data_IF_604241889218
#
_entry.id   IF_604241889218
#
_cell.length_a   1.000
_cell.length_b   1.000
_cell.length_c   1.000
_cell.angle_alpha   90.00
_cell.angle_beta   90.00
_cell.angle_gamma   90.00
#
_symmetry.space_group_name_H-M   'P 1'
#
loop_
_entity.id
_entity.type
_entity.pdbx_description
1 polymer ?
#
# COMPACT_ATOMS: atom_id res chain seq x y z
N UNK A 1 20.00 20.10 22.94
CA UNK A 1 20.27 19.08 23.67
C UNK A 1 19.83 17.77 23.43
N UNK A 2 18.72 18.02 23.23
CA UNK A 2 17.92 16.78 23.11
C UNK A 2 18.20 16.15 21.90
N UNK A 3 18.31 17.07 20.74
CA UNK A 3 18.51 16.23 19.56
C UNK A 3 20.02 16.10 19.60
N UNK A 4 21.10 16.21 20.11
CA UNK A 4 22.23 16.01 20.04
C UNK A 4 22.30 14.65 20.82
N UNK A 5 21.69 14.34 21.94
CA UNK A 5 21.78 13.57 22.63
C UNK A 5 20.86 12.31 21.58
N UNK A 6 20.10 12.26 21.30
CA UNK A 6 18.86 11.26 20.11
C UNK A 6 19.94 10.75 19.02
N UNK A 7 20.95 12.02 18.52
CA UNK A 7 21.84 11.40 17.18
C UNK A 7 22.95 10.90 17.61
N UNK A 8 23.47 11.22 19.00
CA UNK A 8 24.56 10.56 19.86
C UNK A 8 24.24 9.05 20.23
N UNK A 9 23.04 8.89 20.59
CA UNK A 9 22.62 7.42 20.41
C UNK A 9 22.64 6.59 19.29
N UNK A 10 21.88 6.80 18.62
CA UNK A 10 21.69 6.81 17.07
C UNK A 10 23.17 6.46 16.50
N UNK A 11 23.85 7.19 17.29
CA UNK A 11 25.29 7.48 16.15
C UNK A 11 25.06 7.91 14.93
N UNK A 12 24.09 8.93 14.62
CA UNK A 12 24.15 9.89 13.75
C UNK A 12 24.31 10.72 13.76
N UNK A 13 25.94 11.17 13.65
CA UNK A 13 26.90 12.38 13.86
C UNK A 13 25.89 13.50 12.34
N UNK A 14 25.79 14.50 12.77
CA UNK A 14 25.45 15.56 11.85
C UNK A 14 26.40 16.09 11.11
N UNK A 15 25.65 16.24 9.60
CA UNK A 15 26.41 16.33 8.84
C UNK A 15 27.15 17.97 8.56
N UNK A 16 28.17 17.97 7.68
CA UNK A 16 29.10 19.15 7.52
C UNK A 16 27.96 20.51 6.93
N UNK A 17 26.31 20.34 6.44
CA UNK A 17 26.10 21.35 6.47
C UNK A 17 25.73 21.88 7.71
N UNK A 18 24.62 21.06 8.60
CA UNK A 18 24.77 21.45 10.11
C UNK A 18 26.10 22.14 10.89
N UNK A 19 25.12 23.61 11.34
CA UNK A 19 26.24 24.39 12.36
C UNK A 19 25.90 23.57 13.85
N UNK A 20 27.08 22.65 13.83
CA UNK A 20 27.04 21.87 15.26
C UNK A 20 27.82 22.53 16.20
N UNK A 21 28.35 23.75 15.73
CA UNK A 21 29.09 24.83 16.90
C UNK A 21 27.77 25.27 17.90
N UNK A 22 26.70 25.31 17.58
CA UNK A 22 25.79 26.14 18.27
C UNK A 22 24.41 25.52 18.17
N UNK A 23 23.62 26.70 18.38
CA UNK A 23 21.95 25.72 18.22
C UNK A 23 21.98 25.37 16.84
N UNK A 24 21.44 24.23 17.13
CA UNK A 24 20.89 23.22 15.89
C UNK A 24 19.88 23.90 14.43
N UNK A 25 19.17 24.65 15.44
CA UNK A 25 18.26 25.43 14.37
C UNK A 25 18.80 26.82 13.86
N UNK A 26 20.56 26.52 14.01
CA UNK A 26 21.08 27.97 13.08
C UNK A 26 21.86 27.20 11.70
N UNK A 27 22.00 28.58 10.40
CA UNK A 27 22.65 27.68 9.47
C UNK A 27 21.85 27.38 8.37
N UNK A 28 22.51 25.90 7.67
CA UNK A 28 21.54 25.49 6.70
C UNK A 28 20.54 24.90 7.02
N UNK A 29 20.14 24.73 8.64
CA UNK A 29 19.39 23.94 8.90
C UNK A 29 17.55 24.68 8.91
N UNK A 30 17.76 25.87 8.47
CA UNK A 30 16.59 26.78 8.01
C UNK A 30 15.87 26.99 6.71
N UNK A 31 16.74 27.04 5.94
CA UNK A 31 16.39 27.61 4.86
C UNK A 31 16.23 26.20 3.24
N UNK A 32 15.78 25.11 4.20
CA UNK A 32 15.77 23.61 2.95
C UNK A 32 14.13 23.87 2.30
N UNK A 33 14.72 23.93 0.96
CA UNK A 33 13.18 22.77 0.33
C UNK A 33 12.74 22.02 0.41
N UNK A 34 11.71 21.58 0.79
CA UNK A 34 11.59 20.21 0.43
C UNK A 34 12.21 18.99 -0.03
N UNK A 35 12.84 19.79 -1.52
CA UNK A 35 13.51 18.44 -2.14
C UNK A 35 15.33 18.49 -1.47
N UNK A 36 15.39 19.87 -0.54
CA UNK A 36 16.78 19.78 -0.01
C UNK A 36 16.72 18.97 1.53
N UNK A 37 15.26 19.27 1.55
CA UNK A 37 15.18 17.99 3.01
C UNK A 37 15.20 16.08 3.01
N UNK A 38 14.76 16.24 1.33
CA UNK A 38 14.68 14.34 1.25
C UNK A 38 16.05 14.70 0.59
N UNK A 39 16.69 15.42 0.63
CA UNK A 39 18.41 15.43 -0.27
C UNK A 39 19.03 13.85 0.77
N UNK A 40 20.35 13.19 -0.26
CA UNK A 40 20.72 12.11 0.29
C UNK A 40 22.33 12.80 1.49
N UNK A 41 22.53 14.22 0.91
CA UNK A 41 23.34 14.85 0.92
C UNK A 41 22.86 15.51 2.51
N UNK A 42 21.88 16.01 2.59
CA UNK A 42 21.58 16.35 3.94
C UNK A 42 20.41 15.13 4.90
N UNK A 43 21.55 13.96 5.37
CA UNK A 43 20.90 13.02 6.20
C UNK A 43 21.74 12.40 7.21
N UNK A 44 21.98 12.58 8.17
CA UNK A 44 20.37 12.55 9.11
C UNK A 44 20.16 14.49 8.48
N UNK A 45 18.41 14.14 8.62
CA UNK A 45 17.99 15.92 8.06
C UNK A 45 17.40 16.82 9.25
N UNK A 46 16.99 17.85 9.32
CA UNK A 46 16.44 18.55 10.31
C UNK A 46 15.46 19.70 9.70
N UNK A 47 14.37 20.55 10.14
CA UNK A 47 14.14 21.71 9.70
C UNK A 47 13.40 22.15 10.96
N UNK A 48 13.89 23.51 11.06
CA UNK A 48 13.23 23.89 12.44
C UNK A 48 12.36 25.29 11.78
N UNK A 49 11.11 25.24 13.05
CA UNK A 49 10.60 26.57 12.74
C UNK A 49 11.40 27.68 13.72
N UNK A 50 11.39 28.83 13.34
CA UNK A 50 12.10 30.06 14.30
C UNK A 50 10.61 31.28 13.88
N UNK A 51 9.63 31.20 14.33
CA UNK A 51 8.61 32.08 14.38
C UNK A 51 8.34 32.23 15.75
N UNK A 52 8.74 31.69 16.76
CA UNK A 52 8.30 31.67 18.01
C UNK A 52 8.63 32.71 18.86
N UNK A 53 8.11 33.30 19.53
CA UNK A 53 8.53 34.31 20.74
C UNK A 53 9.32 35.38 19.66
N UNK A 54 8.41 36.02 18.96
CA UNK A 54 8.88 37.20 17.75
C UNK A 54 10.34 36.96 17.16
N UNK A 55 10.81 35.55 17.01
CA UNK A 55 11.42 35.22 16.25
C UNK A 55 13.16 35.03 17.47
N UNK A 56 12.90 34.98 18.49
CA UNK A 56 13.82 34.46 19.75
C UNK A 56 13.67 33.08 19.78
N UNK A 57 12.91 31.95 19.33
CA UNK A 57 12.92 30.76 19.73
C UNK A 57 13.02 29.99 18.61
N UNK A 58 13.82 28.67 18.49
CA UNK A 58 13.31 28.24 17.56
C UNK A 58 13.12 26.32 17.93
N UNK A 59 12.19 25.99 17.09
CA UNK A 59 11.87 24.45 17.60
C UNK A 59 12.04 23.47 16.30
N UNK A 60 12.44 22.59 16.18
CA UNK A 60 12.18 21.20 15.46
C UNK A 60 11.30 20.59 15.52
N UNK A 61 11.14 21.02 13.96
CA UNK A 61 9.68 20.27 13.14
C UNK A 61 9.88 19.38 12.43
N UNK A 62 11.37 19.30 11.70
CA UNK A 62 10.81 17.81 11.10
C UNK A 62 12.40 17.21 11.59
N UNK A 63 12.35 15.78 11.67
CA UNK A 63 13.32 15.20 11.92
C UNK A 63 13.38 13.82 10.52
N UNK A 64 14.40 14.11 9.99
CA UNK A 64 14.61 12.40 9.19
C UNK A 64 16.07 12.12 9.45
N UNK A 65 16.27 10.42 9.24
CA UNK A 65 17.24 9.49 9.46
C UNK A 65 16.84 8.53 8.87
N UNK A 66 17.83 8.53 7.15
CA UNK A 66 16.84 7.54 6.37
C UNK A 66 17.86 6.55 5.71
N UNK A 67 18.25 5.31 5.82
CA UNK A 67 19.00 4.28 4.92
C UNK A 67 20.56 4.94 5.93
N UNK A 68 20.78 5.14 6.89
CA UNK A 68 22.10 5.18 7.34
C UNK A 68 22.66 3.98 7.97
N UNK A 69 22.07 2.81 7.79
CA UNK A 69 22.58 1.69 9.23
C UNK A 69 22.62 2.07 10.52
N UNK A 70 21.67 3.00 11.24
CA UNK A 70 21.57 3.38 12.50
C UNK A 70 20.96 2.19 13.46
N UNK A 71 21.61 2.27 14.56
CA UNK A 71 20.72 1.20 15.44
C UNK A 71 20.03 1.62 16.71
N UNK A 72 20.37 0.85 17.96
CA UNK A 72 19.50 1.50 19.13
C UNK A 72 17.84 1.56 19.13
N UNK A 73 17.01 1.73 19.65
CA UNK A 73 16.11 2.07 19.94
C UNK A 73 15.52 3.74 20.22
N UNK A 74 14.14 3.75 19.87
CA UNK A 74 13.96 5.20 20.39
C UNK A 74 14.01 6.01 21.53
N UNK A 75 14.73 7.16 21.69
CA UNK A 75 15.52 7.41 22.86
C UNK A 75 14.34 8.34 23.94
N UNK A 76 14.08 8.52 25.29
CA UNK A 76 13.15 9.27 25.72
C UNK A 76 13.33 10.41 25.56
N UNK A 77 14.40 11.42 25.19
CA UNK A 77 14.71 12.63 24.84
C UNK A 77 13.64 13.12 23.61
N UNK A 78 13.50 12.05 22.68
CA UNK A 78 12.54 12.68 21.84
C UNK A 78 11.32 13.02 22.07
N UNK A 79 10.86 12.60 23.39
CA UNK A 79 9.65 13.52 23.79
C UNK A 79 9.85 14.93 24.12
N UNK A 80 10.82 15.11 24.04
CA UNK A 80 11.06 16.92 24.31
C UNK A 80 10.86 17.66 22.85
N UNK A 81 10.59 17.11 21.91
CA UNK A 81 10.81 17.43 20.41
C UNK A 81 8.88 17.63 20.03
N UNK A 82 8.45 18.77 21.36
CA UNK A 82 6.99 18.51 21.19
C UNK A 82 6.49 19.48 20.57
N UNK A 83 7.26 20.34 19.17
CA UNK A 83 6.46 20.86 18.10
C UNK A 83 7.08 19.94 16.80
N UNK A 84 7.48 18.17 16.81
CA UNK A 84 7.57 18.09 15.39
C UNK A 84 6.43 17.39 15.16
N UNK A 85 6.41 17.68 13.66
CA UNK A 85 5.24 17.53 12.42
C UNK A 85 5.63 16.05 11.38
N UNK A 86 6.86 16.12 11.64
CA UNK A 86 7.55 15.24 10.91
C UNK A 86 8.52 14.53 11.36
N UNK A 87 8.64 12.60 11.61
CA UNK A 87 9.13 11.85 12.10
C UNK A 87 9.51 10.84 10.97
N UNK A 88 10.83 10.72 10.24
CA UNK A 88 10.82 9.62 9.46
C UNK A 88 12.17 8.87 9.62
N UNK A 89 12.20 7.88 10.19
CA UNK A 89 13.59 7.15 10.51
C UNK A 89 13.70 5.68 9.40
N UNK A 90 13.12 6.01 8.16
CA UNK A 90 13.00 4.87 7.52
C UNK A 90 14.46 4.01 7.14
N UNK A 91 14.57 2.59 6.94
CA UNK A 91 15.20 2.01 6.51
C UNK A 91 16.69 1.92 7.48
N UNK A 92 16.42 1.46 8.79
CA UNK A 92 17.55 1.44 9.42
C UNK A 92 17.91 0.19 10.42
N UNK A 93 18.46 -0.02 11.28
CA UNK A 93 18.11 -1.09 11.77
C UNK A 93 17.78 -0.79 13.38
N UNK A 94 17.15 0.05 13.99
CA UNK A 94 16.42 0.11 15.09
C UNK A 94 15.79 -0.51 15.77
N UNK A 95 15.32 -0.96 16.60
CA UNK A 95 15.36 -2.19 17.79
C UNK A 95 14.20 -1.64 18.39
N UNK A 96 13.45 -2.65 19.75
CA UNK A 96 12.58 -2.45 20.74
C UNK A 96 11.27 -2.17 20.34
N UNK A 97 10.22 -1.83 21.45
CA UNK A 97 9.19 -1.41 21.16
C UNK A 97 8.88 -0.23 20.40
N UNK A 98 7.57 0.34 19.65
CA UNK A 98 7.53 1.84 19.76
C UNK A 98 7.19 2.19 21.19
N UNK A 99 7.62 3.44 21.68
CA UNK A 99 7.63 3.35 22.91
C UNK A 99 6.15 4.43 23.10
N UNK A 100 5.51 4.08 24.09
CA UNK A 100 3.68 4.84 24.24
C UNK A 100 3.97 6.26 24.15
N UNK A 101 5.36 7.03 24.64
CA UNK A 101 5.17 8.53 24.80
C UNK A 101 5.00 9.15 23.26
N UNK A 102 5.34 8.13 22.29
CA UNK A 102 5.33 8.80 21.18
C UNK A 102 3.69 9.35 20.55
N UNK A 103 2.40 8.70 21.29
CA UNK A 103 1.45 9.74 21.76
C UNK A 103 1.49 11.12 22.18
N UNK A 104 2.62 11.69 22.62
CA UNK A 104 2.62 12.98 23.92
C UNK A 104 2.86 14.02 22.11
N UNK A 105 3.79 13.24 21.14
CA UNK A 105 4.15 14.33 20.09
C UNK A 105 3.11 14.63 19.34
N UNK A 106 1.91 15.05 19.79
CA UNK A 106 0.33 15.77 19.22
C UNK A 106 0.19 16.26 17.49
N UNK A 107 1.56 17.13 17.79
CA UNK A 107 1.48 18.02 16.41
C UNK A 107 2.01 16.83 15.46
N UNK A 108 2.57 16.09 14.92
CA UNK A 108 2.72 14.91 14.46
C UNK A 108 1.36 14.78 13.23
N UNK A 109 2.29 15.38 11.73
CA UNK A 109 1.48 14.80 10.65
C UNK A 109 2.12 13.73 10.13
N UNK A 110 3.51 13.39 10.00
CA UNK A 110 4.02 12.08 9.66
C UNK A 110 4.53 11.71 11.09
N UNK A 111 4.73 10.45 10.32
CA UNK A 111 5.55 9.51 11.59
C UNK A 111 5.60 8.20 10.62
N UNK A 112 6.68 8.30 10.00
CA UNK A 112 7.49 6.94 9.21
C UNK A 112 8.76 6.32 9.79
N UNK A 113 8.61 4.58 10.09
CA UNK A 113 9.35 3.57 10.86
C UNK A 113 9.68 2.20 10.05
N UNK A 114 9.36 2.75 8.52
CA UNK A 114 9.38 1.89 7.76
C UNK A 114 10.57 1.09 7.47
N UNK A 115 10.50 -0.39 7.26
CA UNK A 115 12.11 -1.05 7.00
C UNK A 115 12.68 -0.85 8.19
N UNK A 116 12.32 -0.94 9.41
CA UNK A 116 13.56 -1.29 10.69
C UNK A 116 13.46 -2.98 11.42
N UNK A 117 13.45 -3.08 12.91
CA UNK A 117 13.15 -4.29 13.18
C UNK A 117 12.51 -3.44 14.87
N UNK A 118 11.02 -2.51 14.91
CA UNK A 118 10.82 -2.36 15.99
C UNK A 118 9.77 -3.49 15.85
N UNK A 119 9.44 -3.76 17.16
CA UNK A 119 8.99 -5.27 17.86
C UNK A 119 7.53 -4.73 19.06
N UNK A 120 7.22 -6.05 19.63
CA UNK A 120 6.27 -5.85 20.46
C UNK A 120 4.81 -5.51 19.55
N UNK A 121 3.92 -4.95 20.85
CA UNK A 121 2.75 -4.19 20.42
C UNK A 121 2.60 -2.84 19.69
N UNK A 122 1.81 -2.68 18.26
CA UNK A 122 1.69 -1.41 18.75
C UNK A 122 1.26 -0.65 19.64
N UNK A 123 1.48 1.01 20.33
CA UNK A 123 1.06 1.30 21.85
C UNK A 123 -0.56 2.06 21.26
N UNK A 124 -1.41 2.24 22.09
CA UNK A 124 -2.49 2.11 21.78
C UNK A 124 -2.52 4.34 22.03
N UNK A 125 -1.68 4.94 22.39
CA UNK A 125 -1.39 6.13 22.42
C UNK A 125 -1.28 6.71 21.39
N UNK A 126 -0.64 5.99 20.02
CA UNK A 126 -0.58 6.40 18.91
C UNK A 126 -2.04 7.06 18.29
N UNK A 127 -2.73 6.61 19.46
CA UNK A 127 -4.36 6.67 18.99
C UNK A 127 -4.31 8.90 19.31
N UNK A 128 -3.65 8.89 20.04
CA UNK A 128 -3.21 10.17 20.83
C UNK A 128 -2.82 11.51 19.59
N UNK A 129 -2.17 11.13 18.15
CA UNK A 129 -1.94 11.82 17.77
C UNK A 129 -2.71 12.18 15.92
N UNK A 130 -3.77 13.26 16.49
CA UNK A 130 -4.62 13.85 16.26
C UNK A 130 -4.80 14.53 14.70
N UNK A 131 -3.79 14.80 14.75
CA UNK A 131 -2.83 15.68 13.56
C UNK A 131 -2.36 15.03 12.35
N UNK A 132 -2.22 13.33 12.96
CA UNK A 132 -1.52 12.52 11.76
C UNK A 132 -2.47 12.41 10.70
N UNK A 133 -1.47 12.79 8.90
CA UNK A 133 -1.98 12.35 7.71
C UNK A 133 -1.57 10.90 7.55
N UNK A 134 0.00 10.49 7.12
CA UNK A 134 0.30 9.67 7.24
C UNK A 134 1.13 8.32 8.72
N UNK A 135 0.73 7.31 8.35
CA UNK A 135 1.09 6.37 9.55
C UNK A 135 2.40 5.37 9.00
N UNK A 136 3.26 4.85 8.99
CA UNK A 136 4.32 3.85 8.22
C UNK A 136 4.79 2.96 9.30
N UNK A 137 4.07 1.80 9.52
CA UNK A 137 4.70 1.01 10.74
C UNK A 137 5.42 -0.11 9.84
N UNK A 138 5.43 -0.07 8.21
CA UNK A 138 5.25 -1.30 7.33
C UNK A 138 7.38 -1.90 7.72
N UNK A 139 7.17 -3.24 7.26
CA UNK A 139 8.25 -4.34 6.84
C UNK A 139 9.13 -3.86 8.51
N UNK A 140 8.29 -4.18 9.92
CA UNK A 140 9.10 -4.09 10.87
C UNK A 140 8.77 -5.44 11.72
N UNK A 141 8.64 -5.92 12.62
CA UNK A 141 8.77 -7.35 13.79
C UNK A 141 7.78 -7.42 14.77
N UNK A 142 6.59 -6.03 14.53
CA UNK A 142 5.60 -5.67 15.59
C UNK A 142 4.58 -7.36 15.38
N UNK A 143 4.14 -7.24 16.89
CA UNK A 143 3.58 -8.36 17.19
C UNK A 143 1.76 -7.67 17.46
N UNK A 144 0.81 -8.63 17.60
CA UNK A 144 -0.76 -8.86 18.11
C UNK A 144 -1.32 -7.75 17.07
N UNK A 145 -2.84 -7.57 17.65
CA UNK A 145 -3.84 -6.83 16.98
C UNK A 145 -3.47 -5.24 17.06
N UNK A 146 -3.68 -4.45 15.56
CA UNK A 146 -3.60 -3.90 15.89
C UNK A 146 -4.72 -2.41 16.83
N UNK A 147 -4.03 -1.76 17.46
CA UNK A 147 -4.40 -1.03 18.69
C UNK A 147 -6.50 -0.22 18.15
N UNK A 148 -7.32 -0.22 18.48
CA UNK A 148 -8.64 -0.02 18.18
C UNK A 148 -8.34 1.85 18.79
N UNK A 149 -7.57 2.53 18.99
CA UNK A 149 -7.41 3.58 19.25
C UNK A 149 -6.64 4.90 17.87
N UNK A 150 -6.23 3.46 17.02
CA UNK A 150 -5.87 4.39 15.59
C UNK A 150 -6.94 5.16 15.14
N UNK A 151 -8.17 4.07 14.77
CA UNK A 151 -9.67 4.69 14.25
C UNK A 151 -9.84 6.14 15.27
N UNK A 152 -9.37 6.45 15.84
CA UNK A 152 -9.49 7.99 15.96
C UNK A 152 -8.85 8.76 15.26
N UNK A 153 -7.63 8.41 14.81
CA UNK A 153 -6.71 9.22 13.94
C UNK A 153 -7.88 9.86 12.44
N UNK A 154 -8.36 11.08 12.79
CA UNK A 154 -9.44 10.75 11.96
C UNK A 154 -9.01 12.35 10.83
N UNK A 155 -7.90 12.65 10.74
CA UNK A 155 -7.09 12.92 9.61
C UNK A 155 -6.25 12.08 9.07
N UNK A 156 -6.11 10.68 9.33
CA UNK A 156 -5.71 10.17 8.59
C UNK A 156 -5.70 9.86 7.01
N UNK A 157 -5.02 9.79 6.14
CA UNK A 157 -5.25 9.65 5.08
C UNK A 157 -4.20 8.40 4.20
N UNK A 158 -2.98 7.91 4.74
CA UNK A 158 -2.44 6.96 4.44
C UNK A 158 -1.88 6.11 5.56
N UNK A 159 -2.10 4.72 5.60
CA UNK A 159 -1.93 3.47 6.22
C UNK A 159 -1.18 2.65 5.74
N UNK A 160 0.33 2.95 6.21
CA UNK A 160 0.97 1.33 5.28
C UNK A 160 1.47 0.72 6.80
N UNK A 161 1.42 -0.93 6.79
CA UNK A 161 1.16 -1.87 7.69
C UNK A 161 1.70 -3.05 6.75
N UNK A 162 1.99 -2.90 5.52
CA UNK A 162 2.72 -4.19 5.04
C UNK A 162 3.90 -4.60 5.52
N UNK A 163 3.88 -5.92 5.64
CA UNK A 163 5.02 -7.24 6.64
C UNK A 163 5.33 -6.38 7.46
N UNK A 164 4.41 -5.91 8.52
CA UNK A 164 4.97 -5.08 9.94
C UNK A 164 4.96 -6.45 11.05
N UNK A 165 4.12 -7.52 11.08
CA UNK A 165 4.04 -8.62 11.75
C UNK A 165 2.67 -8.12 13.01
N UNK A 166 1.93 -7.37 12.50
CA UNK A 166 0.76 -6.93 12.99
C UNK A 166 -0.07 -8.17 12.17
N UNK A 167 -1.23 -8.40 13.51
CA UNK A 167 -2.35 -9.42 12.72
C UNK A 167 -3.16 -9.66 13.65
N UNK A 168 -4.37 -10.21 14.04
CA UNK A 168 -5.97 -10.24 14.21
C UNK A 168 -6.61 -9.24 13.34
N UNK A 169 -8.06 -9.09 13.64
CA UNK A 169 -9.04 -8.10 12.93
C UNK A 169 -8.61 -7.02 12.25
N UNK A 170 -8.81 -6.51 11.41
CA UNK A 170 -8.77 -5.25 10.89
C UNK A 170 -10.06 -4.34 12.32
N UNK A 171 -9.29 -3.62 12.92
CA UNK A 171 -10.37 -3.04 14.39
C UNK A 171 -11.50 -1.95 13.59
N UNK A 172 -13.07 -2.64 14.37
CA UNK A 172 -14.01 -1.47 13.68
C UNK A 172 -14.11 -0.39 13.63
N UNK A 173 -13.59 0.42 14.30
CA UNK A 173 -12.97 1.68 15.16
C UNK A 173 -12.33 2.18 13.90
N UNK A 174 -11.86 2.04 13.13
CA UNK A 174 -11.55 2.27 11.59
C UNK A 174 -12.33 3.08 10.24
N UNK A 175 -13.62 2.52 10.90
CA UNK A 175 -15.01 3.12 10.45
C UNK A 175 -15.02 4.67 10.42
N UNK A 176 -13.98 5.13 11.87
CA UNK A 176 -13.91 6.93 11.43
C UNK A 176 -12.96 7.40 10.66
N UNK A 177 -11.86 6.63 9.83
CA UNK A 177 -10.94 6.81 8.99
C UNK A 177 -11.55 7.86 7.85
N UNK A 178 -12.51 8.76 7.77
CA UNK A 178 -13.08 9.24 6.60
C UNK A 178 -12.15 9.85 5.77
N UNK A 179 -11.34 9.97 6.01
CA UNK A 179 -10.19 10.47 5.36
C UNK A 179 -8.98 9.44 4.39
N UNK A 180 -9.29 8.34 4.50
CA UNK A 180 -8.49 7.19 3.85
C UNK A 180 -8.06 7.57 2.83
N UNK A 181 -6.97 7.75 1.92
CA UNK A 181 -6.84 7.32 0.62
C UNK A 181 -5.59 6.34 -0.10
N UNK A 182 -5.00 5.54 0.78
CA UNK A 182 -3.80 4.57 0.81
C UNK A 182 -4.00 3.78 1.79
N UNK A 183 -4.61 2.38 2.05
CA UNK A 183 -4.19 1.20 2.84
C UNK A 183 -3.69 0.40 2.32
N UNK A 184 -2.48 0.00 3.00
CA UNK A 184 -1.39 -1.33 2.44
C UNK A 184 -1.05 -1.99 3.68
N UNK A 185 -1.59 -3.16 3.85
CA UNK A 185 -1.53 -4.22 5.02
C UNK A 185 -1.12 -5.44 4.35
N UNK A 186 -0.28 -5.65 3.25
CA UNK A 186 -0.10 -6.88 2.65
C UNK A 186 0.68 -7.81 3.28
N UNK A 187 0.97 -8.74 3.74
CA UNK A 187 2.04 -9.95 4.28
C UNK A 187 2.10 -9.68 6.09
N UNK A 188 0.69 -9.32 6.17
CA UNK A 188 0.61 -9.53 7.76
C UNK A 188 -0.59 -10.02 8.78
N UNK A 189 -0.27 -11.27 8.54
CA UNK A 189 -1.19 -11.91 9.49
C UNK A 189 -2.48 -11.75 9.74
N UNK A 190 -3.11 -11.09 8.78
CA UNK A 190 -4.54 -10.22 9.02
C UNK A 190 -5.88 -11.67 8.88
N UNK A 191 -6.52 -11.42 10.21
CA UNK A 191 -7.87 -12.38 9.88
C UNK A 191 -9.20 -11.87 9.96
N UNK A 192 -10.32 -12.70 10.14
CA UNK A 192 -11.14 -12.66 9.79
C UNK A 192 -12.01 -12.09 9.02
N UNK A 193 -13.43 -11.39 8.85
CA UNK A 193 -13.83 -10.89 7.78
C UNK A 193 -13.11 -9.57 7.28
N UNK A 194 -12.91 -9.53 5.99
CA UNK A 194 -12.85 -7.89 5.31
C UNK A 194 -13.87 -7.10 5.71
N UNK A 195 -13.65 -6.08 6.67
CA UNK A 195 -15.18 -4.78 6.70
C UNK A 195 -15.69 -4.20 6.24
N UNK A 196 -17.36 -4.03 6.22
CA UNK A 196 -17.66 -3.33 5.33
C UNK A 196 -17.76 -1.87 4.98
N UNK A 197 -17.07 -1.39 6.15
CA UNK A 197 -16.89 0.11 6.76
C UNK A 197 -15.28 0.15 5.77
N UNK A 198 -14.81 -0.43 5.40
CA UNK A 198 -13.97 0.42 4.14
C UNK A 198 -14.91 0.85 2.86
N UNK A 199 -16.03 0.36 2.18
CA UNK A 199 -17.04 1.20 1.54
C UNK A 199 -16.95 2.60 1.42
N UNK A 200 -16.89 2.71 3.14
CA UNK A 200 -17.29 4.28 3.50
C UNK A 200 -15.93 5.57 3.43
N UNK A 201 -14.67 4.76 2.94
CA UNK A 201 -13.81 5.79 2.40
C UNK A 201 -13.66 5.69 1.36
N UNK A 202 -14.62 6.96 0.68
CA UNK A 202 -14.81 7.25 -0.31
C UNK A 202 -13.77 7.88 -1.40
N UNK A 203 -12.70 8.50 0.04
CA UNK A 203 -11.25 9.08 -0.76
C UNK A 203 -10.17 8.10 -1.36
N UNK A 204 -10.35 6.55 -0.83
CA UNK A 204 -9.63 5.56 -1.20
C UNK A 204 -9.30 5.15 -2.62
N UNK A 205 -7.91 5.76 -2.99
CA UNK A 205 -7.12 5.36 -4.23
C UNK A 205 -6.79 4.40 -4.48
N UNK A 206 -6.02 3.34 -2.98
CA UNK A 206 -5.54 2.41 -3.04
C UNK A 206 -5.45 1.47 -2.03
N UNK A 207 -6.23 0.17 -1.91
CA UNK A 207 -6.14 -0.62 -1.44
C UNK A 207 -5.70 -2.04 -1.53
N UNK A 208 -4.36 -2.29 -0.85
CA UNK A 208 -4.01 -3.71 -1.09
C UNK A 208 -3.30 -4.57 0.53
N UNK A 209 -4.40 -5.88 0.54
CA UNK A 209 -4.21 -6.53 1.49
C UNK A 209 -3.84 -8.52 1.44
N UNK A 210 -3.38 -8.45 0.51
CA UNK A 210 -2.42 -9.40 -0.60
C UNK A 210 -2.16 -10.36 1.13
N UNK A 211 -2.01 -11.66 1.04
CA UNK A 211 -0.99 -12.22 1.63
C UNK A 211 -1.60 -12.52 2.88
N UNK A 212 -2.28 -12.69 3.39
CA UNK A 212 -2.97 -12.34 4.71
C UNK A 212 -3.71 -13.91 4.68
N UNK A 213 -4.35 -14.18 6.10
CA UNK A 213 -5.81 -14.78 6.04
C UNK A 213 -6.93 -14.66 5.96
N UNK A 214 -7.79 -13.42 5.43
CA UNK A 214 -9.15 -12.78 4.99
C UNK A 214 -10.08 -14.00 4.91
N UNK A 215 -11.44 -13.77 6.12
CA UNK A 215 -12.56 -14.60 6.01
C UNK A 215 -12.96 -13.67 4.39
N UNK A 216 -13.77 -14.62 3.72
CA UNK A 216 -14.76 -13.95 2.28
C UNK A 216 -16.20 -13.72 3.13
N UNK A 217 -17.06 -13.32 1.92
CA UNK A 217 -16.81 -12.57 1.09
C UNK A 217 -16.20 -11.47 1.14
N UNK A 218 -15.36 -11.29 0.18
CA UNK A 218 -15.17 -9.61 -0.48
C UNK A 218 -16.50 -9.06 -0.62
N UNK A 219 -16.56 -7.66 0.26
CA UNK A 219 -17.61 -6.64 0.70
C UNK A 219 -18.00 -6.17 -0.22
N UNK A 220 -19.56 -6.75 -0.84
CA UNK A 220 -20.48 -5.82 -2.46
C UNK A 220 -19.84 -4.06 -2.00
N UNK A 221 -19.57 -3.48 -0.67
CA UNK A 221 -19.66 -2.41 -0.35
C UNK A 221 -18.41 -1.55 -1.15
N UNK A 222 -17.36 -2.53 -1.52
CA UNK A 222 -16.12 -1.51 -2.06
C UNK A 222 -16.81 -0.85 -3.21
N UNK A 223 -17.90 -1.84 -4.02
CA UNK A 223 -18.37 -0.85 -5.32
C UNK A 223 -18.66 0.58 -5.09
N UNK A 224 -18.30 1.55 -3.73
CA UNK A 224 -18.78 2.83 -3.43
C UNK A 224 -17.70 3.64 -3.79
N UNK A 225 -16.16 2.80 -4.19
CA UNK A 225 -14.90 3.70 -3.89
C UNK A 225 -14.48 3.70 -5.01
N UNK A 226 -15.76 5.26 -5.63
CA UNK A 226 -15.70 5.29 -6.98
C UNK A 226 -13.87 6.25 -7.38
N UNK A 227 -13.10 6.49 -6.46
CA UNK A 227 -11.76 6.77 -6.08
C UNK A 227 -11.12 6.06 -6.59
N UNK A 228 -11.22 4.41 -6.60
CA UNK A 228 -10.32 3.51 -6.12
C UNK A 228 -9.16 3.61 -7.83
N UNK A 229 -7.80 3.66 -7.34
CA UNK A 229 -7.04 3.07 -8.88
C UNK A 229 -6.36 1.82 -8.49
N UNK A 230 -6.27 1.66 -7.49
CA UNK A 230 -5.27 0.19 -7.35
C UNK A 230 -6.23 -0.93 -6.03
N UNK A 231 -6.88 -2.10 -6.23
CA UNK A 231 -7.20 -3.09 -5.90
C UNK A 231 -6.66 -3.87 -5.79
N UNK A 232 -5.45 -4.65 -4.68
CA UNK A 232 -5.38 -5.64 -4.62
C UNK A 232 -5.73 -6.65 -3.51
N UNK A 233 -6.36 -7.61 -3.35
CA UNK A 233 -6.98 -8.48 -2.56
C UNK A 233 -6.51 -10.52 -2.51
N UNK A 234 -5.58 -10.79 -2.30
CA UNK A 234 -5.20 -12.36 -2.54
C UNK A 234 -5.70 -13.15 -1.08
N UNK A 235 -5.90 -14.28 -1.36
CA UNK A 235 -5.58 -15.59 -0.09
C UNK A 235 -7.38 -15.08 0.64
N UNK A 236 -8.09 -15.16 -0.12
CA UNK A 236 -9.71 -14.98 0.93
C UNK A 236 -10.13 -16.86 0.79
N UNK A 237 -10.55 -16.75 1.82
CA UNK A 237 -10.89 -18.33 2.35
C UNK A 237 -12.31 -18.30 2.96
N UNK A 238 -13.16 -19.91 2.67
CA UNK A 238 -14.20 -19.81 3.21
C UNK A 238 -15.72 -19.48 2.38
N UNK A 239 -15.83 -17.79 2.19
CA UNK A 239 -16.94 -17.76 1.26
C UNK A 239 -16.44 -17.38 -0.05
N UNK A 240 -17.18 -17.62 -1.27
CA UNK A 240 -16.71 -16.79 -2.35
C UNK A 240 -17.24 -15.62 -2.68
N UNK A 241 -16.91 -14.93 -3.62
CA UNK A 241 -17.46 -13.59 -4.15
C UNK A 241 -17.68 -13.64 -5.50
N UNK A 242 -18.70 -12.89 -6.14
CA UNK A 242 -18.78 -12.32 -7.15
C UNK A 242 -18.01 -11.28 -8.18
N UNK A 243 -17.81 -11.18 -9.26
CA UNK A 243 -17.26 -9.85 -9.48
C UNK A 243 -17.92 -8.71 -10.02
N UNK A 244 -19.29 -9.01 -9.39
CA UNK A 244 -19.83 -7.39 -9.97
C UNK A 244 -19.98 -6.15 -9.53
N UNK A 245 -19.24 -5.90 -7.82
CA UNK A 245 -18.81 -4.57 -7.73
C UNK A 245 -17.87 -4.10 -8.16
N UNK A 246 -17.00 -4.90 -9.28
CA UNK A 246 -15.46 -4.11 -10.03
C UNK A 246 -16.44 -3.10 -10.92
N UNK A 247 -17.93 -3.54 -11.36
CA UNK A 247 -18.30 -2.70 -12.62
C UNK A 247 -18.29 -0.91 -12.45
N UNK A 248 -18.45 -0.58 -10.49
CA UNK A 248 -18.76 0.67 -10.82
C UNK A 248 -17.54 1.23 -10.37
N UNK A 249 -16.26 0.84 -10.51
CA UNK A 249 -14.67 1.19 -10.07
C UNK A 249 -14.05 1.69 -11.58
N UNK A 250 -14.92 2.81 -11.97
CA UNK A 250 -14.20 3.37 -13.25
C UNK A 250 -12.84 3.85 -13.57
N UNK A 251 -12.23 4.07 -12.59
CA UNK A 251 -11.23 4.61 -12.21
C UNK A 251 -9.51 3.98 -12.03
N UNK A 252 -10.22 2.34 -11.70
CA UNK A 252 -9.25 1.25 -12.11
C UNK A 252 -8.14 1.32 -13.23
N UNK A 253 -7.02 1.27 -12.59
CA UNK A 253 -6.05 0.69 -13.49
C UNK A 253 -4.85 -0.23 -12.98
N UNK A 254 -5.71 -1.03 -11.40
CA UNK A 254 -4.75 -1.80 -11.20
C UNK A 254 -5.75 -2.98 -10.36
N UNK A 255 -6.50 -4.01 -10.91
CA UNK A 255 -6.80 -4.94 -10.43
C UNK A 255 -6.07 -6.45 -10.30
N UNK A 256 -6.55 -7.05 -9.04
CA UNK A 256 -5.51 -7.99 -8.50
C UNK A 256 -6.25 -8.94 -7.63
N UNK A 257 -7.50 -9.85 -7.83
CA UNK A 257 -8.28 -10.37 -6.89
C UNK A 257 -7.59 -11.96 -7.18
N UNK A 258 -6.24 -12.02 -7.13
CA UNK A 258 -5.63 -13.45 -7.38
C UNK A 258 -5.89 -14.33 -6.22
N UNK A 259 -5.82 -15.73 -6.30
CA UNK A 259 -6.66 -16.35 -5.23
C UNK A 259 -7.84 -15.87 -4.24
N UNK A 260 -8.33 -15.20 -4.47
CA UNK A 260 -9.58 -14.43 -3.64
C UNK A 260 -10.97 -15.13 -4.18
N UNK A 261 -10.52 -16.57 -4.47
CA UNK A 261 -11.77 -17.21 -4.39
C UNK A 261 -12.88 -16.56 -4.81
N UNK A 262 -12.79 -16.39 -6.41
CA UNK A 262 -13.76 -15.05 -7.43
C UNK A 262 -14.53 -16.51 -7.67
N UNK A 263 -16.32 -16.24 -7.98
CA UNK A 263 -16.64 -17.72 -8.71
C UNK A 263 -17.69 -16.81 -9.80
N UNK A 264 -18.45 -17.35 -10.53
CA UNK A 264 -19.27 -17.07 -11.70
C UNK A 264 -18.33 -16.65 -12.83
N UNK A 265 -18.84 -15.62 -13.70
CA UNK A 265 -18.53 -15.43 -14.72
C UNK A 265 -17.83 -13.99 -14.82
N UNK A 266 -17.06 -13.50 -15.19
CA UNK A 266 -16.40 -12.46 -15.95
C UNK A 266 -17.30 -11.51 -16.44
N UNK A 267 -18.46 -10.49 -15.99
CA UNK A 267 -19.33 -9.93 -16.73
C UNK A 267 -19.01 -9.18 -18.03
N UNK A 268 -19.67 -8.76 -18.56
CA UNK A 268 -19.53 -8.44 -20.04
C UNK A 268 -19.26 -6.32 -19.70
N UNK A 269 -19.41 -5.89 -18.98
CA UNK A 269 -18.81 -4.36 -18.51
C UNK A 269 -17.62 -4.49 -18.27
N UNK A 270 -16.88 -5.70 -18.35
CA UNK A 270 -15.23 -4.96 -17.74
C UNK A 270 -14.50 -4.40 -18.61
N UNK A 271 -14.87 -4.61 -19.94
CA UNK A 271 -14.84 -3.65 -21.20
C UNK A 271 -14.84 -2.11 -21.11
N UNK A 272 -15.99 -1.65 -20.12
CA UNK A 272 -15.79 -0.61 -19.59
C UNK A 272 -14.84 0.51 -18.71
N UNK A 273 -14.12 -0.57 -18.61
CA UNK A 273 -12.84 0.07 -17.67
C UNK A 273 -12.20 0.48 -18.41
N UNK A 274 -12.20 1.57 -18.61
CA UNK A 274 -11.15 2.03 -20.02
C UNK A 274 -9.67 2.39 -19.13
N UNK A 275 -10.03 2.82 -17.97
CA UNK A 275 -8.30 2.70 -16.94
C UNK A 275 -7.51 1.94 -17.15
N UNK A 276 -8.12 0.64 -17.22
CA UNK A 276 -7.58 -0.45 -16.57
C UNK A 276 -6.10 -1.04 -17.59
N UNK A 277 -4.98 -1.11 -16.54
CA UNK A 277 -3.72 -1.50 -16.99
C UNK A 277 -3.76 -2.94 -16.62
N UNK A 278 -4.14 -3.46 -15.47
CA UNK A 278 -3.64 -4.78 -14.91
C UNK A 278 -5.03 -5.35 -14.60
N UNK A 279 -5.01 -6.62 -15.23
CA UNK A 279 -6.51 -7.35 -14.80
C UNK A 279 -5.70 -8.80 -14.42
N UNK A 280 -5.19 -8.88 -12.69
CA UNK A 280 -5.22 -10.13 -12.15
C UNK A 280 -6.50 -11.10 -11.99
N UNK A 281 -6.92 -11.92 -12.15
CA UNK A 281 -7.81 -12.63 -11.67
C UNK A 281 -7.37 -14.56 -11.51
N UNK A 282 -6.29 -14.66 -11.77
CA UNK A 282 -5.79 -16.15 -11.33
C UNK A 282 -5.48 -16.29 -10.39
N UNK A 283 -6.05 -17.96 -10.84
CA UNK A 283 -6.30 -18.67 -9.33
C UNK A 283 -7.33 -18.73 -8.70
N UNK A 284 -8.78 -18.30 -9.54
CA UNK A 284 -9.89 -18.72 -9.74
C UNK A 284 -10.77 -19.67 -9.49
N UNK A 285 -12.06 -19.61 -9.46
CA UNK A 285 -13.47 -20.79 -9.75
C UNK A 285 -14.40 -19.85 -11.07
N UNK A 286 -13.88 -18.76 -11.97
CA UNK A 286 -14.30 -18.29 -12.67
C UNK A 286 -14.44 -19.60 -13.58
N UNK A 287 -15.92 -19.17 -14.16
CA UNK A 287 -16.40 -19.68 -15.56
C UNK A 287 -16.83 -19.25 -16.71
N UNK A 288 -17.43 -20.36 -17.83
CA UNK A 288 -18.21 -18.90 -18.90
C UNK A 288 -16.98 -18.60 -19.61
N UNK A 289 -17.26 -17.96 -20.49
CA UNK A 289 -16.51 -17.00 -21.28
C UNK A 289 -15.44 -15.88 -21.41
N UNK A 290 -14.43 -15.34 -21.90
CA UNK A 290 -13.75 -14.89 -21.59
C UNK A 290 -14.27 -13.05 -22.39
N UNK A 291 -15.43 -12.46 -21.78
CA UNK A 291 -15.90 -10.92 -22.52
C UNK A 291 -14.47 -10.72 -23.65
N UNK A 292 -15.10 -10.44 -24.69
CA UNK A 292 -14.33 -10.01 -26.16
C UNK A 292 -14.34 -8.50 -25.84
N UNK A 293 -14.97 -7.87 -25.08
CA UNK A 293 -14.70 -6.52 -24.97
C UNK A 293 -13.87 -6.12 -23.80
N UNK A 294 -13.28 -7.20 -23.13
CA UNK A 294 -12.12 -7.29 -22.28
C UNK A 294 -10.78 -7.21 -23.31
N UNK A 295 -10.76 -7.74 -24.22
CA UNK A 295 -9.50 -7.91 -25.44
C UNK A 295 -9.15 -5.93 -26.13
N UNK A 296 -10.75 -5.60 -26.17
CA UNK A 296 -10.68 -4.41 -26.67
C UNK A 296 -10.38 -3.15 -25.87
N UNK A 297 -9.64 -3.33 -24.69
CA UNK A 297 -9.28 -2.33 -23.62
C UNK A 297 -8.12 -1.50 -23.98
N UNK A 298 -8.35 -0.20 -24.82
CA UNK A 298 -6.75 0.17 -25.24
C UNK A 298 -5.52 0.78 -24.19
N UNK A 299 -6.40 0.52 -22.62
CA UNK A 299 -5.10 0.95 -21.68
C UNK A 299 -4.31 -0.56 -21.08
N UNK A 300 -5.32 -1.89 -21.11
CA UNK A 300 -4.69 -2.84 -21.33
C UNK A 300 -3.33 -3.34 -21.43
N UNK A 301 -2.38 -3.83 -20.55
CA UNK A 301 -1.15 -4.21 -20.78
C UNK A 301 -0.83 -5.55 -20.09
N UNK A 302 -1.98 -6.01 -19.06
CA UNK A 302 -1.38 -7.18 -18.65
C UNK A 302 -2.69 -7.88 -18.17
N UNK A 303 -2.77 -9.57 -18.76
CA UNK A 303 -3.98 -9.63 -18.46
C UNK A 303 -3.78 -11.44 -18.04
N UNK A 304 -4.06 -11.84 -16.84
CA UNK A 304 -3.67 -12.61 -16.10
C UNK A 304 -4.98 -13.38 -15.33
N UNK A 305 -5.54 -14.62 -16.27
CA UNK A 305 -6.66 -15.41 -15.70
C UNK A 305 -5.94 -17.06 -15.73
N UNK A 306 -5.23 -17.23 -15.49
CA UNK A 306 -4.85 -18.42 -15.86
C UNK A 306 -5.16 -19.50 -14.07
N UNK A 307 -5.18 -20.39 -14.13
CA UNK A 307 -5.90 -21.40 -13.02
C UNK A 307 -7.04 -20.69 -12.79
N UNK A 308 -8.02 -21.58 -14.00
CA UNK A 308 -9.72 -21.11 -13.79
C UNK A 308 -10.34 -21.79 -14.40
N UNK A 309 -11.63 -21.81 -14.51
CA UNK A 309 -12.66 -22.93 -15.13
C UNK A 309 -13.12 -22.04 -16.55
N UNK A 310 -12.68 -21.16 -17.21
CA UNK A 310 -12.74 -20.09 -18.08
C UNK A 310 -12.94 -21.50 -19.49
N UNK A 311 -13.42 -20.96 -20.40
CA UNK A 311 -14.24 -21.75 -22.17
C UNK A 311 -14.07 -20.76 -23.08
N UNK A 312 -14.71 -21.65 -24.21
CA UNK A 312 -15.08 -21.03 -25.47
C UNK A 312 -13.87 -19.92 -26.01
N UNK A 313 -14.14 -19.57 -27.01
CA UNK A 313 -12.96 -19.00 -28.11
C UNK A 313 -12.08 -17.76 -27.64
N UNK A 314 -11.06 -17.69 -28.74
CA UNK A 314 -10.61 -16.33 -28.02
C UNK A 314 -11.19 -15.68 -29.18
N UNK A 315 -10.83 -13.95 -29.10
CA UNK A 315 -11.17 -13.26 -30.09
C UNK A 315 -10.14 -13.09 -31.28
N UNK A 316 -10.29 -13.05 -32.53
CA UNK A 316 -9.96 -12.73 -33.63
C UNK A 316 -8.53 -11.39 -34.01
N UNK A 317 -8.84 -10.76 -32.55
CA UNK A 317 -8.03 -9.90 -32.45
C UNK A 317 -8.11 -8.98 -31.22
N UNK A 318 -7.10 -8.44 -30.61
CA UNK A 318 -7.21 -7.70 -29.45
C UNK A 318 -6.54 -6.49 -29.96
N UNK A 319 -6.27 -5.28 -28.94
CA UNK A 319 -5.24 -4.07 -28.69
C UNK A 319 -4.01 -4.33 -28.90
N UNK A 320 -3.51 -3.77 -29.76
CA UNK A 320 -2.25 -3.61 -29.95
C UNK A 320 -1.08 -3.34 -28.36
N UNK A 321 -1.88 -2.87 -27.39
CA UNK A 321 -1.09 -2.56 -26.07
C UNK A 321 -0.63 -3.90 -24.96
N UNK A 322 -2.03 -4.62 -25.48
CA UNK A 322 -1.85 -5.62 -24.52
C UNK A 322 -1.03 -6.99 -24.70
N UNK A 323 -0.17 -6.82 -23.94
CA UNK A 323 1.55 -7.24 -24.36
C UNK A 323 1.80 -8.45 -23.69
N UNK A 324 1.00 -9.01 -22.55
CA UNK A 324 1.43 -9.53 -21.46
C UNK A 324 0.41 -10.25 -21.00
N UNK A 325 0.05 -12.10 -21.57
CA UNK A 325 -1.43 -12.80 -21.41
C UNK A 325 -1.17 -14.08 -20.59
N UNK A 326 -1.46 -14.40 -19.55
CA UNK A 326 -1.70 -15.70 -19.15
C UNK A 326 -3.18 -16.08 -18.97
N UNK A 327 -3.25 -17.12 -19.91
CA UNK A 327 -5.07 -17.91 -19.63
C UNK A 327 -5.13 -19.34 -19.41
N UNK A 328 -3.59 -19.25 -18.98
CA UNK A 328 -3.21 -21.21 -18.84
C UNK A 328 -3.82 -21.86 -17.72
N UNK A 329 -4.06 -23.24 -18.00
CA UNK A 329 -4.82 -24.22 -16.66
C UNK A 329 -6.50 -23.59 -17.02
N UNK A 330 -7.04 -23.69 -18.34
CA UNK A 330 -8.23 -23.32 -18.33
C UNK A 330 -9.26 -24.18 -19.36
N UNK A 331 -10.47 -24.03 -19.77
CA UNK A 331 -10.50 -24.90 -20.68
C UNK A 331 -11.27 -24.36 -21.90
N UNK A 332 -10.04 -23.38 -22.53
CA UNK A 332 -10.55 -22.28 -23.62
C UNK A 332 -10.19 -23.26 -24.95
N UNK A 333 -11.16 -23.32 -26.06
CA UNK A 333 -11.11 -24.37 -27.17
C UNK A 333 -11.45 -23.21 -28.31
N UNK A 334 -11.36 -23.64 -29.58
CA UNK A 334 -11.13 -23.08 -30.87
C UNK A 334 -9.42 -23.04 -31.74
N UNK A 335 -9.65 -21.93 -32.46
CA UNK A 335 -8.57 -21.97 -33.51
C UNK A 335 -7.84 -21.31 -32.70
N UNK A 336 -6.34 -21.47 -33.08
CA UNK A 336 -5.00 -20.43 -32.52
C UNK A 336 -5.10 -19.52 -32.79
N UNK A 337 -5.22 -18.16 -31.61
CA UNK A 337 -5.26 -16.85 -32.11
C UNK A 337 -4.15 -16.51 -33.01
N UNK A 338 -4.92 -15.89 -33.80
CA UNK A 338 -3.85 -15.08 -35.06
C UNK A 338 -2.89 -14.64 -34.86
N UNK A 339 -3.43 -13.25 -33.70
CA UNK A 339 -2.22 -12.08 -33.26
C UNK A 339 -1.37 -12.78 -32.35
N UNK A 340 -1.21 -13.90 -32.29
CA UNK A 340 0.30 -14.49 -31.17
C UNK A 340 1.57 -14.35 -32.46
N UNK A 341 2.24 -13.55 -31.57
CA UNK A 341 3.48 -13.50 -32.16
C UNK A 341 4.60 -13.39 -31.75
N UNK A 342 6.17 -13.16 -31.76
CA UNK A 342 7.14 -13.68 -31.04
C UNK A 342 7.64 -12.13 -29.91
N UNK A 343 6.57 -11.30 -30.08
CA UNK A 343 6.85 -9.95 -29.56
C UNK A 343 5.90 -10.12 -27.99
N UNK A 344 5.07 -10.69 -28.06
CA UNK A 344 3.81 -11.20 -27.45
C UNK A 344 4.19 -12.30 -26.32
N UNK A 345 4.47 -11.72 -25.09
CA UNK A 345 4.38 -12.49 -23.60
C UNK A 345 3.27 -13.28 -23.66
N UNK A 346 2.94 -14.32 -23.84
CA UNK A 346 1.81 -15.74 -23.81
C UNK A 346 2.07 -17.03 -23.11
N UNK A 347 1.25 -17.33 -22.04
CA UNK A 347 1.10 -18.80 -21.84
C UNK A 347 -0.74 -19.41 -21.73
N UNK A 348 -0.43 -19.96 -22.70
CA UNK A 348 -1.98 -20.72 -23.21
C UNK A 348 -1.80 -21.86 -22.80
N UNK A 349 -1.25 -22.59 -21.79
CA UNK A 349 -0.38 -23.90 -21.76
C UNK A 349 -1.92 -24.72 -20.92
N UNK A 350 -2.43 -26.26 -21.03
CA UNK A 350 -3.65 -26.40 -20.45
C UNK A 350 -4.53 -25.99 -20.97
N UNK A 351 -5.25 -25.62 -22.14
CA UNK A 351 -6.43 -25.47 -22.42
C UNK A 351 -6.53 -26.53 -24.03
N UNK A 352 -7.53 -26.81 -24.89
CA UNK A 352 -7.85 -27.05 -25.72
C UNK A 352 -8.04 -26.45 -27.36
N UNK A 353 -6.96 -25.85 -27.46
CA UNK A 353 -7.04 -25.09 -28.75
C UNK A 353 -6.50 -26.21 -29.79
N UNK A 354 -6.98 -25.56 -31.13
CA UNK A 354 -6.87 -26.84 -31.88
C UNK A 354 -6.18 -25.66 -32.93
N UNK A 355 -4.75 -26.38 -33.55
CA UNK A 355 -3.83 -25.94 -34.72
C UNK A 355 -4.07 -26.23 -36.15
N UNK A 356 -4.27 -25.15 -36.81
CA UNK A 356 -4.13 -25.69 -38.47
C UNK A 356 -2.85 -25.05 -39.22
N UNK A 357 -2.41 -25.27 -40.33
CA UNK A 357 -1.85 -24.98 -41.18
C UNK A 357 -1.31 -23.37 -41.11
N UNK A 358 -2.37 -22.67 -40.86
CA UNK A 358 -2.42 -21.25 -40.77
C UNK A 358 -1.12 -20.62 -39.44
N UNK A 359 -1.13 -21.34 -38.61
CA UNK A 359 -0.25 -21.05 -37.21
C UNK A 359 0.79 -21.90 -36.98
N UNK A 360 1.48 -22.19 -38.69
CA UNK A 360 3.16 -22.89 -38.68
C UNK A 360 3.40 -21.52 -38.97
N UNK A 361 4.13 -20.64 -38.03
CA UNK A 361 4.86 -19.23 -38.75
C UNK A 361 6.62 -19.80 -38.10
#
# INVERSE_FOLDING_TARGET
RALNSILQQWDAPAVRLWNISGNPCSGSALNATDSAFESPDNNPAIVCDCTFDNGATCHITKLRVYALNKKGVIPEELVTLQYLTFLKIDRNFFTGPLPSFIGNLSRLTLLSLAHNVFSGPVPRELGNLKELNLLSLANNNFSGALPPEIGNLAKLEELYIDSSGASGEIPSTFAKLRNMQILRASDAHFTGKLPDFIGNWTKLKALRLQGNSFQGPIPSSLSKLASLESLRISDIYFVSSSLDFVMSLKNLKDLSLRNALITGTIPSGIGELQNLQTLDLSFNNLTGQIPRTLFNIDSLNYLFLGNNSLSGTLPTQKSENLQNIDLSYNHLSGPFPSWVTSNLQMNLVVNNFTFDGSNIR
#
